data_IF_129993874470
#
_entry.id   IF_129993874470
#
_cell.length_a   1.000
_cell.length_b   1.000
_cell.length_c   1.000
_cell.angle_alpha   90.00
_cell.angle_beta   90.00
_cell.angle_gamma   90.00
#
_symmetry.space_group_name_H-M   'P 1'
#
loop_
_entity.id
_entity.type
_entity.pdbx_description
1 polymer ?
#
# COMPACT_ATOMS: atom_id res chain seq x y z
N UNK A 1 13.64 -23.15 7.50
CA UNK A 1 13.96 -22.20 6.19
C UNK A 1 13.72 -21.05 7.00
N UNK A 2 15.36 -19.95 6.56
CA UNK A 2 15.31 -18.97 7.66
C UNK A 2 15.01 -17.42 6.90
N UNK A 3 13.80 -16.67 7.44
CA UNK A 3 13.66 -15.43 6.98
C UNK A 3 15.20 -14.45 6.50
N UNK A 4 14.77 -13.45 5.45
CA UNK A 4 15.52 -12.60 5.34
C UNK A 4 15.65 -11.71 6.22
N UNK A 5 17.16 -10.51 5.85
CA UNK A 5 17.70 -9.69 6.92
C UNK A 5 17.08 -8.48 7.05
N UNK A 6 16.20 -8.12 6.10
CA UNK A 6 15.31 -6.52 5.98
C UNK A 6 14.65 -5.80 7.13
N UNK A 7 13.98 -6.59 8.38
CA UNK A 7 12.91 -6.34 8.99
C UNK A 7 13.47 -6.09 10.57
N UNK A 8 14.46 -5.81 11.12
CA UNK A 8 14.99 -5.08 12.29
C UNK A 8 15.59 -3.73 12.44
N UNK A 9 14.67 -2.78 12.66
CA UNK A 9 15.34 -1.72 13.85
C UNK A 9 13.62 -0.76 13.70
N UNK A 10 13.04 -0.95 14.83
CA UNK A 10 12.95 0.56 15.86
C UNK A 10 11.87 -0.32 17.00
N UNK A 11 12.87 -0.95 17.72
CA UNK A 11 11.93 -0.88 19.18
C UNK A 11 13.20 0.00 20.38
N UNK A 12 13.55 0.47 21.71
CA UNK A 12 13.68 0.94 22.52
C UNK A 12 15.41 0.74 22.71
N UNK A 13 15.90 1.68 23.48
CA UNK A 13 16.50 1.66 24.53
C UNK A 13 16.66 3.01 25.39
N UNK A 14 16.21 3.37 26.39
CA UNK A 14 16.85 4.69 26.86
C UNK A 14 17.31 3.87 28.44
N UNK A 15 18.70 4.28 28.60
CA UNK A 15 19.44 4.39 29.90
C UNK A 15 20.88 4.61 30.25
N UNK A 16 21.26 5.64 30.83
CA UNK A 16 22.71 5.90 31.11
C UNK A 16 23.58 4.94 31.52
N UNK A 17 24.60 5.64 31.38
CA UNK A 17 25.76 5.66 32.46
C UNK A 17 27.30 5.67 31.79
N UNK A 18 28.06 6.78 32.73
CA UNK A 18 29.25 7.70 33.07
C UNK A 18 30.16 7.65 31.56
N UNK A 19 30.78 8.60 31.80
CA UNK A 19 32.53 8.82 31.35
C UNK A 19 33.05 9.42 32.56
N UNK A 20 34.45 8.88 33.26
CA UNK A 20 35.19 9.12 33.90
C UNK A 20 36.44 9.40 33.25
N UNK A 21 37.36 10.51 33.17
CA UNK A 21 38.71 10.07 33.59
C UNK A 21 39.53 11.11 32.09
N UNK A 22 40.09 11.80 33.09
CA UNK A 22 41.05 13.13 32.56
C UNK A 22 42.71 12.46 33.30
N UNK A 23 43.85 12.40 33.27
CA UNK A 23 44.62 13.47 33.13
C UNK A 23 45.89 12.84 32.53
N UNK A 24 47.17 13.84 32.07
CA UNK A 24 47.67 14.19 31.52
C UNK A 24 48.81 14.76 31.12
N UNK A 25 49.46 15.96 30.64
CA UNK A 25 50.80 16.49 30.57
C UNK A 25 51.85 16.36 30.01
N UNK A 26 52.63 16.94 28.73
CA UNK A 26 53.74 17.50 29.93
C UNK A 26 54.31 18.38 28.51
N UNK A 27 54.37 19.62 28.28
CA UNK A 27 56.07 20.44 28.55
C UNK A 27 56.37 20.43 27.01
N UNK A 28 57.46 21.63 26.56
CA UNK A 28 57.87 22.70 26.95
C UNK A 28 58.94 23.64 25.77
N UNK A 29 59.08 24.73 25.52
CA UNK A 29 60.15 25.45 25.36
C UNK A 29 59.80 26.33 24.03
N UNK A 30 59.45 27.92 23.98
CA UNK A 30 60.54 29.19 24.76
C UNK A 30 61.70 29.22 23.48
N UNK A 31 62.16 29.56 23.07
CA UNK A 31 62.41 30.76 22.96
C UNK A 31 62.09 31.76 21.17
N UNK A 32 62.04 33.19 20.86
CA UNK A 32 62.44 34.75 21.38
C UNK A 32 61.97 36.03 20.68
N UNK A 33 62.32 37.01 21.16
CA UNK A 33 62.89 38.15 19.92
C UNK A 33 61.37 38.44 19.26
N UNK A 34 61.20 39.62 19.05
CA UNK A 34 61.69 41.19 19.48
C UNK A 34 60.52 42.06 19.30
N UNK A 35 60.55 42.89 20.44
CA UNK A 35 59.86 44.04 20.02
C UNK A 35 60.01 45.44 19.22
N UNK A 36 59.41 45.64 18.47
CA UNK A 36 59.34 46.90 17.67
C UNK A 36 58.11 47.28 17.08
N UNK A 37 57.87 48.79 17.64
CA UNK A 37 56.77 49.84 17.54
C UNK A 37 55.10 49.72 16.45
N UNK A 38 54.29 50.01 17.04
CA UNK A 38 52.95 50.79 16.65
C UNK A 38 53.03 51.42 15.23
N UNK A 39 52.56 51.07 14.03
CA UNK A 39 51.85 52.09 13.58
C UNK A 39 50.27 51.74 12.93
N UNK A 40 49.38 52.58 13.65
CA UNK A 40 48.05 52.86 13.13
C UNK A 40 47.66 52.71 11.69
N UNK A 41 46.99 52.42 10.91
CA UNK A 41 46.90 52.52 10.01
C UNK A 41 44.94 51.79 9.88
N UNK A 42 43.61 52.81 9.78
CA UNK A 42 42.49 52.83 10.00
C UNK A 42 42.37 52.10 8.81
N UNK A 43 41.42 50.45 8.29
CA UNK A 43 40.58 50.47 7.74
C UNK A 43 38.91 50.77 8.36
N UNK A 44 38.28 51.53 8.25
CA UNK A 44 37.16 51.45 8.52
C UNK A 44 36.24 50.16 7.41
N UNK A 45 35.63 48.85 8.39
CA UNK A 45 35.08 48.39 7.74
C UNK A 45 33.47 48.15 9.25
N UNK A 46 33.07 48.77 8.82
CA UNK A 46 31.81 49.08 10.09
C UNK A 46 31.05 47.78 9.93
N UNK A 47 31.51 46.74 10.53
CA UNK A 47 31.06 45.49 11.33
C UNK A 47 29.43 46.04 12.25
N UNK A 48 28.52 46.18 11.81
CA UNK A 48 27.70 46.19 12.70
C UNK A 48 27.12 45.26 13.24
N UNK A 49 27.91 44.98 14.53
CA UNK A 49 27.75 43.74 15.51
C UNK A 49 26.09 43.69 15.82
N UNK A 50 25.21 42.79 15.53
CA UNK A 50 24.06 42.77 15.89
C UNK A 50 24.06 42.69 17.57
N UNK A 51 22.95 43.59 17.94
CA UNK A 51 23.05 43.00 19.52
C UNK A 51 22.56 41.86 20.15
N UNK A 52 22.84 40.91 21.23
CA UNK A 52 22.09 39.46 21.24
C UNK A 52 20.13 40.42 21.30
N UNK A 53 19.96 41.23 21.76
CA UNK A 53 18.72 41.83 21.56
C UNK A 53 17.98 41.56 19.73
N UNK A 54 19.04 42.14 19.12
CA UNK A 54 18.53 42.38 17.33
C UNK A 54 18.61 40.94 16.66
N UNK A 55 19.38 39.99 17.24
CA UNK A 55 19.29 38.46 17.22
C UNK A 55 18.20 37.96 17.48
N UNK A 56 17.86 38.25 18.78
CA UNK A 56 16.27 37.58 19.24
C UNK A 56 15.51 38.14 18.77
N UNK A 57 15.55 39.53 18.22
CA UNK A 57 13.83 39.67 17.57
C UNK A 57 14.35 39.39 15.71
N UNK A 58 14.74 39.32 15.50
CA UNK A 58 15.15 38.43 13.96
C UNK A 58 14.91 37.24 14.28
N UNK A 59 15.02 36.15 14.96
CA UNK A 59 15.17 34.85 15.35
C UNK A 59 13.47 34.63 15.58
N UNK A 60 12.58 35.69 16.21
CA UNK A 60 11.38 35.94 16.82
C UNK A 60 10.51 36.46 15.14
N UNK A 61 10.98 36.93 14.68
CA UNK A 61 10.38 37.95 13.25
C UNK A 61 10.67 36.32 12.22
N UNK A 62 11.76 36.12 12.18
CA UNK A 62 11.78 34.43 11.22
C UNK A 62 10.66 33.22 12.27
N UNK A 63 10.53 33.14 13.38
CA UNK A 63 9.37 32.16 13.78
C UNK A 63 8.11 32.56 13.47
N UNK A 64 7.97 33.48 13.43
CA UNK A 64 6.98 34.29 13.06
C UNK A 64 5.94 34.22 11.91
N UNK A 65 7.27 34.74 11.08
CA UNK A 65 7.27 34.51 9.70
C UNK A 65 7.08 33.07 9.61
N UNK A 66 7.27 32.20 9.81
CA UNK A 66 6.93 30.41 9.64
C UNK A 66 5.50 30.51 10.20
N UNK A 67 5.25 31.16 11.50
CA UNK A 67 3.25 30.77 11.37
C UNK A 67 2.79 31.51 10.72
N UNK A 68 2.98 32.72 9.95
CA UNK A 68 2.00 33.38 8.92
C UNK A 68 1.85 32.68 7.93
N UNK A 69 3.03 31.57 7.72
CA UNK A 69 3.03 30.89 6.13
C UNK A 69 2.23 29.52 6.22
N UNK A 70 2.03 29.01 8.04
CA UNK A 70 0.87 27.80 8.00
C UNK A 70 -0.32 28.02 7.54
N UNK A 71 -0.71 29.09 7.38
CA UNK A 71 -2.16 29.12 6.94
C UNK A 71 -2.41 29.28 5.45
N UNK A 72 -1.53 29.51 4.74
CA UNK A 72 -1.66 29.42 3.32
C UNK A 72 -2.17 28.44 2.60
N UNK A 73 -1.25 27.10 3.29
CA UNK A 73 -1.07 25.31 3.11
C UNK A 73 -2.53 24.97 3.24
N UNK A 74 -3.35 25.14 4.02
CA UNK A 74 -4.53 25.18 4.33
C UNK A 74 -5.69 25.65 3.22
N UNK A 75 -5.61 26.66 2.94
CA UNK A 75 -6.48 27.40 2.08
C UNK A 75 -6.28 26.45 0.58
N UNK A 76 -5.25 25.89 -0.01
CA UNK A 76 -5.10 25.16 -1.02
C UNK A 76 -5.73 24.23 -1.09
N UNK A 77 -6.69 23.53 -0.13
CA UNK A 77 -7.30 22.40 -0.20
C UNK A 77 -8.93 23.17 -0.55
N UNK A 78 -9.52 23.54 -0.88
CA UNK A 78 -10.37 24.08 -1.45
C UNK A 78 -10.57 25.46 -2.46
N UNK A 79 -9.62 24.68 -3.16
CA UNK A 79 -9.89 25.91 -4.79
C UNK A 79 -10.89 25.21 -5.65
N UNK A 80 -11.89 24.57 -5.30
CA UNK A 80 -13.14 25.14 -6.22
C UNK A 80 -14.78 24.53 -5.77
N UNK A 81 -15.01 25.46 -5.13
CA UNK A 81 -16.52 25.11 -4.99
C UNK A 81 -17.16 24.33 -6.20
N UNK A 82 -17.39 23.07 -6.32
CA UNK A 82 -18.50 22.30 -6.99
C UNK A 82 -17.81 22.32 -8.17
N UNK A 83 -17.67 21.33 -9.37
CA UNK A 83 -17.46 21.87 -11.13
C UNK A 83 -19.21 21.29 -11.14
N UNK A 84 -20.32 22.01 -10.63
CA UNK A 84 -21.96 21.89 -10.87
C UNK A 84 -21.91 22.30 -12.55
N UNK A 85 -21.38 22.89 -13.01
CA UNK A 85 -21.42 23.27 -14.30
C UNK A 85 -20.68 22.55 -15.68
N UNK A 86 -19.55 21.87 -15.49
CA UNK A 86 -18.90 21.08 -15.82
C UNK A 86 -18.97 19.31 -15.37
N UNK A 87 -19.48 19.17 -14.77
CA UNK A 87 -19.93 17.28 -14.60
C UNK A 87 -19.73 16.80 -15.70
N UNK A 88 -20.01 16.75 -17.00
CA UNK A 88 -20.07 16.01 -18.38
C UNK A 88 -18.67 15.94 -18.63
N UNK A 89 -17.07 16.34 -18.02
CA UNK A 89 -15.90 16.51 -18.53
C UNK A 89 -15.19 15.80 -17.43
N UNK A 90 -15.29 15.31 -15.97
CA UNK A 90 -14.90 14.78 -15.14
C UNK A 90 -15.43 13.20 -14.76
N UNK A 91 -14.28 12.77 -15.38
CA UNK A 91 -14.42 11.13 -15.61
C UNK A 91 -14.89 10.81 -14.06
N UNK A 92 -15.83 10.38 -13.39
CA UNK A 92 -16.42 10.00 -12.03
C UNK A 92 -16.41 8.52 -11.90
N UNK A 93 -16.35 8.08 -10.57
CA UNK A 93 -16.43 6.93 -10.16
C UNK A 93 -17.34 7.37 -8.74
N UNK A 94 -18.94 6.93 -9.06
CA UNK A 94 -19.95 7.42 -8.29
C UNK A 94 -19.40 6.75 -6.68
N UNK A 95 -18.40 6.86 -5.69
CA UNK A 95 -18.53 6.08 -4.42
C UNK A 95 -19.02 7.03 -3.46
N UNK A 96 -20.18 6.30 -2.56
CA UNK A 96 -20.75 7.01 -1.01
C UNK A 96 -19.86 7.16 -0.39
N UNK A 97 -19.17 8.48 0.06
CA UNK A 97 -18.26 9.26 0.70
C UNK A 97 -18.76 8.89 2.11
N UNK A 98 -18.17 8.28 2.69
CA UNK A 98 -17.97 8.29 4.67
C UNK A 98 -16.89 9.10 5.36
N UNK A 99 -17.31 10.11 6.24
CA UNK A 99 -16.15 11.17 6.35
C UNK A 99 -15.89 10.24 7.81
N UNK A 100 -14.27 10.45 7.79
CA UNK A 100 -13.07 9.76 8.40
C UNK A 100 -13.29 10.43 9.97
N UNK A 101 -13.59 9.50 10.64
CA UNK A 101 -13.18 9.91 12.39
C UNK A 101 -12.17 9.50 12.59
N UNK A 102 -11.43 10.38 13.90
CA UNK A 102 -9.97 10.11 14.04
C UNK A 102 -9.04 9.35 13.62
N UNK A 103 -8.34 8.91 13.71
CA UNK A 103 -6.92 7.85 12.92
C UNK A 103 -7.24 7.14 12.24
N UNK A 104 -8.36 6.79 11.82
CA UNK A 104 -9.58 5.83 11.04
C UNK A 104 -9.52 6.06 9.54
N UNK A 105 -8.38 6.30 8.86
CA UNK A 105 -8.58 6.54 7.32
C UNK A 105 -7.95 5.33 6.98
N UNK A 106 -7.82 4.58 7.05
CA UNK A 106 -7.50 3.14 6.31
C UNK A 106 -9.07 2.53 6.36
N UNK A 107 -9.40 2.04 7.88
CA UNK A 107 -10.55 1.20 7.81
C UNK A 107 -11.76 2.24 6.55
N UNK A 108 -12.01 3.55 7.04
CA UNK A 108 -13.01 4.41 6.03
C UNK A 108 -12.61 4.49 4.44
N UNK A 109 -11.06 4.46 3.78
CA UNK A 109 -11.63 4.59 2.31
C UNK A 109 -12.10 3.18 2.40
N UNK A 110 -11.65 2.05 3.23
CA UNK A 110 -11.23 0.44 2.57
C UNK A 110 -12.95 0.31 2.58
N UNK A 111 -13.92 0.94 3.90
CA UNK A 111 -15.41 0.90 3.76
C UNK A 111 -15.80 1.30 2.60
N UNK A 112 -15.17 2.28 2.07
CA UNK A 112 -16.40 3.36 1.10
C UNK A 112 -15.59 2.28 -0.53
N UNK A 113 -14.69 2.01 -1.01
CA UNK A 113 -14.00 1.06 -1.95
C UNK A 113 -15.33 -0.64 -1.64
N UNK A 114 -15.20 -1.22 -0.44
CA UNK A 114 -16.13 -2.46 -0.15
C UNK A 114 -17.74 -2.12 -1.02
N UNK A 115 -17.67 -0.94 0.21
CA UNK A 115 -19.80 -0.26 -0.50
C UNK A 115 -20.07 -0.02 -1.68
N UNK A 116 -18.83 0.46 -2.43
CA UNK A 116 -19.03 0.71 -4.15
C UNK A 116 -19.12 -0.27 -4.50
N UNK A 117 -18.66 -1.70 -4.72
CA UNK A 117 -18.91 -3.44 -4.57
C UNK A 117 -20.46 -3.95 -4.16
N UNK A 118 -21.34 -2.63 -3.62
CA UNK A 118 -22.47 -3.08 -2.80
C UNK A 118 -22.44 -4.31 -1.37
N UNK A 119 -20.99 -4.30 -1.52
CA UNK A 119 -20.97 -4.59 0.07
C UNK A 119 -21.34 -3.66 1.30
N UNK A 120 -21.49 -4.46 2.45
CA UNK A 120 -22.32 -3.63 3.68
C UNK A 120 -21.30 -3.53 4.67
N UNK A 121 -20.27 -2.76 4.68
CA UNK A 121 -18.87 -2.41 5.22
C UNK A 121 -19.56 -1.50 6.36
N UNK A 122 -18.71 -1.32 7.44
CA UNK A 122 -18.98 -0.14 8.26
C UNK A 122 -17.04 0.58 8.62
N UNK A 123 -16.73 1.23 8.67
CA UNK A 123 -14.97 1.62 9.24
C UNK A 123 -15.16 1.19 10.30
N UNK A 124 -15.81 0.87 11.73
CA UNK A 124 -16.04 0.63 12.79
C UNK A 124 -15.50 -0.99 13.34
N UNK A 125 -16.66 -1.56 11.74
CA UNK A 125 -16.17 -3.08 11.95
C UNK A 125 -14.84 -3.31 11.16
N UNK A 126 -14.75 -2.51 10.17
CA UNK A 126 -13.46 -2.89 9.90
C UNK A 126 -12.24 -2.83 10.88
N UNK A 127 -12.47 -1.56 11.69
CA UNK A 127 -11.33 -0.97 12.07
C UNK A 127 -11.12 -2.48 13.94
N UNK A 128 -12.09 -2.79 13.78
CA UNK A 128 -12.04 -3.57 14.89
C UNK A 128 -10.73 -5.01 14.61
N UNK A 129 -10.79 -4.79 13.41
CA UNK A 129 -10.13 -6.52 12.85
C UNK A 129 -9.10 -5.95 12.62
N UNK A 130 -8.40 -3.88 11.76
CA UNK A 130 -7.17 -4.26 11.34
C UNK A 130 -6.91 -2.61 11.44
N UNK A 131 -7.34 -2.21 12.76
CA UNK A 131 -7.08 -1.13 13.33
C UNK A 131 -5.46 -1.39 14.50
N UNK A 132 -4.92 -0.56 14.34
CA UNK A 132 -3.79 -1.21 15.63
C UNK A 132 -3.38 0.25 16.28
N UNK A 133 -3.77 0.53 17.54
CA UNK A 133 -3.96 1.13 18.33
C UNK A 133 -2.78 2.08 18.96
N UNK A 134 -1.36 1.15 18.47
CA UNK A 134 0.23 1.40 19.16
C UNK A 134 0.61 2.08 17.82
N UNK A 135 -0.03 1.98 16.59
CA UNK A 135 0.34 2.73 15.37
C UNK A 135 -0.42 4.15 15.06
N UNK A 136 -1.33 4.10 15.90
CA UNK A 136 -2.58 5.22 15.41
C UNK A 136 -2.91 4.95 13.77
N UNK A 137 -3.27 3.93 13.35
CA UNK A 137 -3.27 2.83 11.96
C UNK A 137 -3.54 1.73 11.39
N UNK A 138 -3.66 1.37 10.08
CA UNK A 138 -3.75 0.19 9.68
C UNK A 138 -2.91 0.37 8.63
N UNK A 139 -2.02 -1.23 8.86
CA UNK A 139 -1.14 -1.39 7.86
C UNK A 139 -2.04 -1.77 6.47
N UNK A 140 -0.37 -1.29 5.54
CA UNK A 140 -1.60 -1.75 4.23
C UNK A 140 -1.46 -3.26 3.84
N UNK A 141 -0.36 -4.35 4.70
CA UNK A 141 -1.04 -5.39 4.16
C UNK A 141 -2.29 -5.87 4.81
N UNK A 142 -2.66 -5.43 5.67
CA UNK A 142 -4.30 -5.51 6.46
C UNK A 142 -5.48 -5.48 5.52
N UNK A 143 -5.28 -3.89 5.03
CA UNK A 143 -6.05 -3.56 4.05
C UNK A 143 -6.03 -4.29 2.63
N UNK A 144 -4.83 -4.71 2.18
CA UNK A 144 -4.77 -5.32 1.08
C UNK A 144 -5.30 -6.85 1.19
N UNK A 145 -5.28 -7.48 2.58
CA UNK A 145 -6.00 -8.79 2.84
C UNK A 145 -7.53 -9.06 3.14
N UNK A 146 -8.03 -7.52 3.99
CA UNK A 146 -9.64 -7.79 4.37
C UNK A 146 -10.65 -8.16 2.70
N UNK A 147 -10.37 -7.35 1.85
CA UNK A 147 -11.44 -7.52 0.88
C UNK A 147 -11.91 -8.86 0.75
N UNK A 148 -10.88 -9.90 0.82
CA UNK A 148 -10.70 -11.26 0.53
C UNK A 148 -12.00 -11.54 1.18
N UNK A 149 -12.94 -11.54 2.23
CA UNK A 149 -13.60 -11.43 3.04
C UNK A 149 -15.10 -11.43 2.49
N UNK A 150 -14.84 -10.82 1.41
CA UNK A 150 -16.01 -10.33 0.31
C UNK A 150 -16.20 -10.66 -0.70
N UNK A 151 -15.34 -12.13 -0.90
CA UNK A 151 -15.00 -12.44 -2.74
C UNK A 151 -14.42 -11.62 -3.52
N UNK A 152 -13.81 -10.01 -2.89
CA UNK A 152 -13.38 -9.28 -3.58
C UNK A 152 -11.73 -9.59 -4.04
N UNK A 153 -11.31 -9.35 -4.86
CA UNK A 153 -9.89 -9.45 -5.68
C UNK A 153 -9.00 -8.13 -5.06
N UNK A 154 -7.92 -8.17 -4.49
CA UNK A 154 -6.89 -6.80 -4.04
C UNK A 154 -6.04 -7.02 -4.28
N UNK A 155 -5.35 -6.15 -4.80
CA UNK A 155 -3.75 -6.08 -4.99
C UNK A 155 -2.96 -4.71 -4.73
N UNK A 156 -2.02 -4.46 -3.97
CA UNK A 156 -1.17 -3.43 -3.74
C UNK A 156 0.37 -3.59 -4.55
N UNK A 157 0.43 -2.76 -5.57
CA UNK A 157 1.56 -2.34 -6.30
C UNK A 157 2.05 -0.73 -5.97
N UNK A 158 3.06 0.13 -6.63
CA UNK A 158 3.24 0.57 -6.60
C UNK A 158 2.63 1.55 -8.45
N UNK A 159 1.67 2.21 -7.86
CA UNK A 159 1.00 2.66 -9.43
C UNK A 159 1.75 4.15 -10.12
N UNK A 160 1.50 4.79 -10.98
CA UNK A 160 1.25 6.08 -11.80
C UNK A 160 0.15 6.58 -11.90
N UNK A 161 -0.12 7.92 -12.79
CA UNK A 161 -1.09 8.62 -12.67
C UNK A 161 -1.90 7.89 -14.19
N UNK A 162 -0.89 7.41 -15.20
CA UNK A 162 -1.93 6.74 -15.83
C UNK A 162 -2.29 5.48 -16.19
N UNK A 163 -1.63 4.91 -15.30
CA UNK A 163 -2.70 3.76 -14.51
C UNK A 163 -3.10 4.03 -14.00
N UNK A 164 -3.04 4.40 -12.97
CA UNK A 164 -4.43 5.00 -11.79
C UNK A 164 -5.40 5.65 -12.83
N UNK A 165 -5.31 6.24 -14.07
CA UNK A 165 -6.33 7.44 -15.07
C UNK A 165 -7.40 5.56 -15.61
N UNK A 166 -6.85 4.72 -16.20
CA UNK A 166 -7.13 3.50 -16.77
C UNK A 166 -8.07 2.80 -15.78
N UNK A 167 -7.76 2.99 -14.66
CA UNK A 167 -8.29 1.93 -13.57
C UNK A 167 -9.53 2.38 -13.04
N UNK A 168 -9.68 4.07 -13.03
CA UNK A 168 -11.02 4.84 -12.86
C UNK A 168 -11.55 4.86 -14.26
N UNK A 169 -11.15 4.62 -15.53
CA UNK A 169 -12.14 4.25 -17.08
C UNK A 169 -12.74 3.54 -16.83
N UNK A 170 -12.16 2.28 -15.75
CA UNK A 170 -12.92 1.18 -15.62
C UNK A 170 -14.04 1.06 -14.51
N UNK A 171 -14.13 2.32 -13.88
CA UNK A 171 -15.44 2.05 -12.79
C UNK A 171 -14.00 1.64 -11.30
N UNK A 172 -13.28 1.69 -11.63
CA UNK A 172 -12.48 0.87 -10.35
C UNK A 172 -11.43 2.15 -9.52
N UNK A 173 -12.39 2.65 -8.35
CA UNK A 173 -11.94 3.69 -7.18
C UNK A 173 -10.75 2.92 -6.84
N UNK A 174 -9.33 4.32 -6.58
CA UNK A 174 -8.25 3.70 -6.69
C UNK A 174 -7.82 3.93 -5.42
N UNK A 175 -7.06 3.46 -4.24
CA UNK A 175 -6.65 3.42 -2.50
C UNK A 175 -5.52 3.76 -3.07
N UNK A 176 -4.65 5.04 -2.42
CA UNK A 176 -3.53 5.77 -2.47
C UNK A 176 -3.21 5.95 -1.20
N UNK A 177 -1.47 5.65 -0.84
CA UNK A 177 -1.63 6.34 0.02
C UNK A 177 -0.64 7.44 0.35
N UNK A 178 -0.89 8.95 0.79
CA UNK A 178 0.05 9.69 0.58
C UNK A 178 0.15 10.40 1.97
N UNK A 179 1.35 10.84 1.60
CA UNK A 179 2.00 11.83 2.57
C UNK A 179 1.06 13.34 2.49
N UNK A 180 0.79 13.40 4.03
CA UNK A 180 0.52 15.08 4.00
C UNK A 180 1.15 15.77 5.37
N UNK A 181 1.39 17.16 5.42
CA UNK A 181 2.04 17.63 6.03
C UNK A 181 3.12 18.75 5.19
N UNK A 182 4.54 19.02 5.93
CA UNK A 182 5.44 19.44 5.26
C UNK A 182 6.52 18.47 4.90
N UNK A 183 6.95 19.08 3.84
CA UNK A 183 8.45 17.88 3.57
C UNK A 183 9.47 17.51 4.60
N UNK A 184 9.53 18.35 5.92
CA UNK A 184 10.47 17.61 7.01
C UNK A 184 9.38 17.09 7.75
N UNK A 185 8.23 16.83 7.85
CA UNK A 185 7.36 15.99 8.41
C UNK A 185 6.29 15.51 7.99
N UNK A 186 6.13 14.10 7.28
CA UNK A 186 4.82 13.43 6.87
C UNK A 186 4.22 12.48 7.57
N UNK A 187 3.16 12.72 7.48
CA UNK A 187 2.09 12.06 7.65
C UNK A 187 1.66 10.90 6.61
N UNK A 188 1.61 9.67 7.12
CA UNK A 188 0.92 8.88 5.87
C UNK A 188 -0.74 8.66 6.32
N UNK A 189 -1.50 8.74 4.73
CA UNK A 189 -2.95 9.01 5.04
C UNK A 189 -3.57 8.47 4.08
N UNK A 190 -4.26 7.47 3.71
CA UNK A 190 -4.94 6.74 3.13
C UNK A 190 -6.39 7.63 2.45
N UNK A 191 -5.96 7.90 1.00
CA UNK A 191 -7.18 8.62 0.18
C UNK A 191 -7.45 7.91 -0.80
N UNK A 192 -9.10 7.94 -0.70
CA UNK A 192 -9.87 7.31 -2.60
C UNK A 192 -9.60 7.94 -3.56
N UNK A 193 -9.52 7.78 -4.35
CA UNK A 193 -9.52 8.58 -5.76
C UNK A 193 -10.43 8.42 -6.50
N UNK A 194 -11.44 9.24 -7.27
CA UNK A 194 -12.62 8.23 -7.47
C UNK A 194 -13.06 9.06 -8.80
N UNK A 195 -11.88 9.41 -9.23
CA UNK A 195 -12.35 10.76 -10.80
C UNK A 195 -11.05 11.32 -11.11
N UNK A 196 -10.90 12.15 -12.55
CA UNK A 196 -10.45 12.55 -12.68
C UNK A 196 -10.69 13.63 -13.82
N UNK A 197 -10.27 15.21 -14.20
CA UNK A 197 -10.68 15.98 -14.86
C UNK A 197 -9.33 16.41 -15.72
N UNK A 198 -8.99 15.66 -16.96
CA UNK A 198 -7.96 15.66 -17.88
C UNK A 198 -7.56 16.80 -18.80
N UNK A 199 -8.35 18.17 -18.91
CA UNK A 199 -8.02 19.21 -19.01
C UNK A 199 -7.37 20.38 -17.80
N UNK A 200 -7.99 20.18 -16.82
CA UNK A 200 -7.28 20.63 -15.68
C UNK A 200 -6.48 20.33 -15.14
N UNK A 201 -5.86 19.23 -15.33
CA UNK A 201 -4.71 18.34 -14.42
C UNK A 201 -5.24 18.01 -13.13
N UNK A 202 -6.43 18.14 -12.45
CA UNK A 202 -6.99 17.49 -11.30
C UNK A 202 -7.13 15.94 -11.23
N UNK A 203 -7.02 15.76 -10.17
CA UNK A 203 -7.59 14.22 -9.69
C UNK A 203 -8.97 14.71 -8.83
N UNK A 204 -9.82 13.74 -8.60
CA UNK A 204 -10.99 14.12 -7.17
C UNK A 204 -10.62 13.16 -6.11
N UNK A 205 -10.35 13.57 -5.44
CA UNK A 205 -10.01 12.63 -4.29
C UNK A 205 -11.03 12.63 -2.78
N UNK A 206 -11.49 11.55 -2.38
CA UNK A 206 -12.02 11.55 -0.88
C UNK A 206 -10.94 11.09 -0.22
N UNK A 207 -11.31 12.51 0.74
CA UNK A 207 -9.88 12.24 1.93
C UNK A 207 -10.21 12.99 3.30
N UNK A 208 -10.15 12.34 4.38
CA UNK A 208 -10.25 12.71 5.53
C UNK A 208 -11.85 13.32 6.03
N UNK A 209 -12.32 14.54 6.13
CA UNK A 209 -13.50 14.70 6.37
C UNK A 209 -14.33 15.16 5.36
N UNK A 210 -13.16 15.48 4.15
CA UNK A 210 -13.60 16.28 2.75
C UNK A 210 -14.16 15.17 1.33
N UNK A 211 -15.15 15.31 0.83
CA UNK A 211 -15.55 14.76 -0.08
C UNK A 211 -14.93 15.67 -1.28
N UNK A 212 -14.63 15.04 -2.75
CA UNK A 212 -15.25 15.31 -4.12
C UNK A 212 -13.64 16.54 -3.86
N UNK A 213 -12.43 16.25 -3.37
CA UNK A 213 -11.53 17.27 -3.40
C UNK A 213 -10.93 17.31 -4.26
N UNK A 214 -10.66 18.42 -5.36
CA UNK A 214 -10.12 18.62 -5.90
C UNK A 214 -8.58 18.98 -5.88
N UNK A 215 -7.94 17.99 -6.79
CA UNK A 215 -6.40 17.92 -6.33
C UNK A 215 -5.19 18.19 -7.71
N UNK A 216 -4.83 19.01 -8.22
CA UNK A 216 -3.80 18.96 -8.64
C UNK A 216 -2.94 17.89 -9.20
N UNK A 217 -2.48 17.20 -10.17
CA UNK A 217 -1.84 16.16 -10.30
C UNK A 217 -0.25 15.96 -9.64
N UNK A 218 0.39 17.60 -10.23
CA UNK A 218 1.41 17.40 -9.44
C UNK A 218 1.66 17.59 -7.78
N UNK A 219 0.61 18.00 -7.38
CA UNK A 219 0.46 17.81 -5.70
C UNK A 219 0.19 16.68 -5.43
N UNK A 220 -0.45 15.94 -6.12
CA UNK A 220 -0.89 14.61 -5.74
C UNK A 220 0.54 13.91 -5.87
N UNK A 221 0.72 13.73 -7.31
CA UNK A 221 2.46 12.99 -7.02
C UNK A 221 3.47 13.18 -6.39
N UNK A 222 3.71 15.15 -5.82
CA UNK A 222 5.04 14.53 -5.11
C UNK A 222 4.13 14.33 -3.37
N UNK A 223 2.83 14.01 -3.07
CA UNK A 223 2.03 13.60 -1.83
C UNK A 223 2.20 11.56 -2.01
N UNK A 224 1.88 11.26 -3.19
CA UNK A 224 2.16 9.74 -3.39
C UNK A 224 3.56 9.12 -3.45
N UNK A 225 4.12 10.11 -3.58
CA UNK A 225 5.74 10.08 -3.54
C UNK A 225 6.36 9.29 -2.50
N UNK A 226 5.55 9.76 -1.42
CA UNK A 226 6.27 9.04 0.35
C UNK A 226 6.07 8.02 0.50
N UNK A 227 5.15 7.58 -0.29
CA UNK A 227 4.68 5.79 -0.07
C UNK A 227 5.21 4.87 -1.37
N UNK A 228 6.25 5.61 -2.00
CA UNK A 228 6.78 4.58 -3.26
C UNK A 228 5.43 4.63 -4.12
N UNK A 229 4.52 5.71 -4.23
CA UNK A 229 3.26 5.43 -5.06
C UNK A 229 2.32 4.38 -4.47
N UNK A 230 2.59 3.84 -3.46
CA UNK A 230 1.42 2.80 -2.51
C UNK A 230 0.63 3.11 -3.02
N UNK A 231 -0.29 1.91 -4.36
CA UNK A 231 -1.41 1.65 -4.14
C UNK A 231 -2.34 0.37 -4.05
N UNK A 232 -3.22 0.68 -3.97
CA UNK A 232 -4.40 -0.31 -3.36
C UNK A 232 -5.68 -0.97 -4.30
N UNK A 233 -5.89 -1.74 -5.33
CA UNK A 233 -6.87 -2.08 -6.00
C UNK A 233 -7.73 -3.06 -5.15
N UNK A 234 -9.04 -2.81 -5.47
CA UNK A 234 -10.15 -3.43 -4.61
C UNK A 234 -10.70 -3.62 -5.10
N UNK A 235 -11.70 -5.32 -6.16
CA UNK A 235 -12.77 -5.36 -7.11
C UNK A 235 -12.82 -6.62 -7.14
N UNK A 236 -14.66 -7.04 -7.99
CA UNK A 236 -14.34 -8.28 -8.18
C UNK A 236 -13.84 -8.44 -9.45
N UNK A 237 -13.07 -10.40 -8.78
CA UNK A 237 -12.19 -10.45 -10.01
C UNK A 237 -12.43 -10.59 -11.74
N UNK A 238 -14.25 -10.79 -12.07
CA UNK A 238 -13.97 -10.62 -13.29
C UNK A 238 -13.89 -9.01 -13.74
N UNK A 239 -13.86 -7.87 -12.98
CA UNK A 239 -13.43 -6.88 -13.83
C UNK A 239 -12.08 -6.31 -14.18
N UNK A 240 -11.45 -7.54 -14.08
CA UNK A 240 -10.09 -7.66 -14.38
C UNK A 240 -10.29 -7.83 -15.79
N UNK A 241 -9.82 -7.13 -16.49
CA UNK A 241 -9.91 -6.92 -18.00
C UNK A 241 -8.94 -6.99 -18.63
N UNK A 242 -7.92 -6.05 -18.24
CA UNK A 242 -6.38 -5.51 -18.71
C UNK A 242 -5.50 -6.45 -18.75
N UNK A 243 -4.52 -6.65 -19.49
CA UNK A 243 -3.47 -6.89 -19.14
C UNK A 243 -2.67 -7.10 -17.92
N UNK A 244 -2.51 -8.45 -17.30
CA UNK A 244 -1.72 -8.56 -15.79
C UNK A 244 -0.17 -8.46 -16.21
N UNK A 245 0.35 -7.61 -15.26
CA UNK A 245 2.00 -8.60 -15.10
C UNK A 245 2.01 -9.69 -14.61
N UNK A 246 3.33 -10.28 -14.65
CA UNK A 246 3.23 -11.73 -13.83
C UNK A 246 2.60 -11.94 -13.13
N UNK A 247 3.40 -10.90 -11.80
CA UNK A 247 3.20 -10.74 -10.41
C UNK A 247 1.56 -10.85 -10.03
N UNK A 248 1.10 -9.41 -10.77
CA UNK A 248 -0.49 -9.23 -10.60
C UNK A 248 -1.03 -10.91 -11.51
N UNK A 249 -0.74 -11.36 -12.66
CA UNK A 249 -1.47 -12.47 -12.63
C UNK A 249 -1.43 -13.50 -11.82
N UNK A 250 -0.27 -13.66 -11.26
CA UNK A 250 0.23 -15.09 -10.15
C UNK A 250 -0.70 -14.56 -8.79
N UNK A 251 -0.80 -13.45 -8.33
CA UNK A 251 -1.80 -12.57 -7.28
C UNK A 251 -2.85 -13.20 -7.58
N UNK A 252 -3.95 -12.90 -8.74
CA UNK A 252 -5.33 -12.89 -9.29
C UNK A 252 -5.56 -14.44 -9.17
N UNK A 253 -4.32 -15.79 -10.26
CA UNK A 253 -4.46 -16.42 -9.61
C UNK A 253 -4.69 -17.90 -8.54
N UNK A 254 -3.46 -16.92 -7.44
CA UNK A 254 -4.11 -17.22 -6.07
C UNK A 254 -4.99 -16.70 -5.48
N UNK A 255 -5.72 -15.88 -5.36
CA UNK A 255 -7.33 -15.68 -5.04
C UNK A 255 -7.97 -16.37 -6.14
N UNK A 256 -8.33 -16.53 -7.03
CA UNK A 256 -8.97 -17.58 -7.60
C UNK A 256 -9.45 -19.20 -6.64
N UNK A 257 -7.57 -19.72 -6.61
CA UNK A 257 -7.22 -20.63 -5.99
C UNK A 257 -7.95 -20.27 -4.55
N UNK A 258 -7.58 -19.71 -3.81
CA UNK A 258 -8.37 -19.57 -2.60
C UNK A 258 -9.74 -19.35 -2.39
N UNK A 259 -10.25 -18.85 -3.23
CA UNK A 259 -11.91 -18.75 -3.49
C UNK A 259 -12.60 -20.20 -3.96
N UNK A 260 -11.67 -21.00 -4.26
CA UNK A 260 -12.22 -22.47 -4.68
C UNK A 260 -11.91 -23.34 -3.81
N UNK A 261 -10.69 -23.08 -2.49
CA UNK A 261 -10.59 -24.03 -1.50
C UNK A 261 -12.38 -23.62 -1.10
N UNK A 262 -12.73 -22.16 -0.76
CA UNK A 262 -13.66 -22.33 0.00
C UNK A 262 -15.00 -22.68 -0.25
N UNK A 263 -15.49 -22.42 -1.70
CA UNK A 263 -16.02 -23.11 -2.17
C UNK A 263 -16.21 -25.00 -2.04
N UNK A 264 -15.18 -25.53 -2.40
CA UNK A 264 -14.78 -27.05 -1.95
C UNK A 264 -15.54 -27.21 -0.39
N UNK A 265 -14.87 -26.43 0.61
CA UNK A 265 -15.06 -26.62 2.07
C UNK A 265 -16.67 -26.69 2.05
N UNK A 266 -17.43 -25.87 1.16
CA UNK A 266 -18.63 -26.03 1.39
C UNK A 266 -19.55 -27.03 0.20
N UNK A 267 -18.81 -27.98 -0.24
CA UNK A 267 -19.14 -28.86 -1.65
C UNK A 267 -19.69 -28.55 -2.66
N UNK A 268 -19.42 -26.94 -2.98
CA UNK A 268 -19.86 -26.58 -4.28
C UNK A 268 -19.07 -26.83 -5.11
N UNK A 269 -18.83 -28.07 -5.74
CA UNK A 269 -17.81 -28.63 -6.55
C UNK A 269 -17.72 -28.04 -7.53
N UNK A 270 -18.99 -27.62 -8.71
CA UNK A 270 -18.77 -26.97 -9.92
C UNK A 270 -18.50 -25.63 -9.84
N UNK A 271 -18.39 -25.28 -8.60
CA UNK A 271 -18.29 -23.39 -8.42
C UNK A 271 -16.90 -23.66 -8.12
N UNK A 272 -16.10 -24.42 -7.22
CA UNK A 272 -14.88 -24.56 -7.31
C UNK A 272 -13.59 -24.93 -8.51
N UNK A 273 -14.57 -26.11 -9.09
CA UNK A 273 -14.15 -26.37 -10.36
C UNK A 273 -13.56 -25.16 -10.84
N UNK A 274 -15.05 -24.68 -11.34
CA UNK A 274 -14.30 -23.56 -12.60
C UNK A 274 -13.43 -22.56 -12.00
N UNK A 275 -13.58 -22.24 -10.62
CA UNK A 275 -12.40 -21.20 -9.73
C UNK A 275 -10.77 -21.77 -10.34
N UNK A 276 -10.87 -23.12 -10.10
CA UNK A 276 -9.83 -23.63 -10.09
C UNK A 276 -8.73 -23.71 -11.68
N UNK A 277 -9.82 -23.48 -12.41
CA UNK A 277 -9.96 -23.59 -13.95
C UNK A 277 -9.21 -22.27 -14.16
N UNK A 278 -10.01 -21.00 -13.73
CA UNK A 278 -9.18 -19.73 -13.82
C UNK A 278 -8.43 -19.33 -13.28
N UNK A 279 -7.78 -20.17 -11.73
CA UNK A 279 -6.87 -20.24 -11.11
C UNK A 279 -5.30 -20.71 -12.29
N UNK A 280 -5.28 -21.77 -12.89
CA UNK A 280 -5.16 -22.16 -13.36
C UNK A 280 -4.51 -21.53 -14.96
N UNK A 281 -5.77 -21.00 -15.26
CA UNK A 281 -5.28 -20.18 -16.98
C UNK A 281 -4.44 -19.26 -16.80
N UNK A 282 -4.27 -18.37 -15.47
CA UNK A 282 -3.58 -17.06 -15.03
C UNK A 282 -2.48 -17.81 -14.64
N UNK A 283 -2.32 -19.10 -14.01
CA UNK A 283 -0.86 -19.65 -13.36
C UNK A 283 -1.02 -21.20 -14.00
N UNK A 284 -0.46 -21.33 -14.98
CA UNK A 284 -0.71 -23.47 -15.20
C UNK A 284 0.44 -24.06 -14.16
N UNK A 285 1.18 -23.17 -13.65
CA UNK A 285 2.26 -23.87 -13.04
C UNK A 285 2.02 -24.13 -11.82
N UNK A 286 0.32 -23.99 -11.18
CA UNK A 286 0.29 -23.91 -10.15
C UNK A 286 -0.02 -25.14 -9.62
N UNK A 287 0.87 -26.06 -9.24
CA UNK A 287 0.64 -27.42 -8.51
C UNK A 287 0.04 -28.05 -7.91
N UNK A 288 -0.67 -27.13 -6.90
CA UNK A 288 -1.64 -27.13 -5.66
C UNK A 288 -3.37 -27.33 -6.44
N UNK A 289 -3.24 -26.57 -7.54
CA UNK A 289 -4.61 -26.23 -7.96
C UNK A 289 -4.67 -27.18 -8.86
N UNK A 290 -3.83 -27.99 -9.66
CA UNK A 290 -4.12 -29.20 -9.96
C UNK A 290 -4.69 -30.36 -9.52
N UNK A 291 -4.05 -30.55 -8.41
CA UNK A 291 -4.14 -31.53 -7.42
C UNK A 291 -6.01 -31.46 -7.13
N UNK A 292 -6.28 -30.39 -6.91
CA UNK A 292 -7.50 -29.68 -5.94
C UNK A 292 -8.54 -30.21 -7.19
N UNK A 293 -8.05 -29.08 -8.27
CA UNK A 293 -9.02 -29.80 -9.44
C UNK A 293 -9.40 -31.46 -9.63
N UNK A 294 -7.95 -31.81 -10.07
CA UNK A 294 -8.42 -33.54 -9.70
C UNK A 294 -9.48 -34.14 -8.61
N UNK A 295 -9.42 -33.31 -7.24
CA UNK A 295 -9.55 -34.27 -6.87
C UNK A 295 -11.18 -33.71 -6.54
N UNK A 296 -11.80 -32.64 -6.92
CA UNK A 296 -13.10 -32.21 -7.73
C UNK A 296 -13.81 -33.15 -8.55
N UNK A 297 -12.82 -33.35 -9.64
CA UNK A 297 -13.83 -34.32 -11.28
C UNK A 297 -13.53 -35.75 -9.92
N UNK A 298 -12.36 -36.45 -9.34
CA UNK A 298 -12.87 -37.32 -8.81
C UNK A 298 -14.27 -37.16 -7.72
N UNK A 299 -14.58 -36.05 -6.95
CA UNK A 299 -15.57 -36.01 -6.01
C UNK A 299 -17.21 -36.10 -6.80
N UNK A 300 -17.41 -35.78 -7.81
CA UNK A 300 -18.00 -35.54 -8.83
C UNK A 300 -18.29 -36.57 -9.93
N UNK A 301 -17.42 -37.49 -10.01
CA UNK A 301 -17.07 -38.68 -10.88
C UNK A 301 -17.00 -38.50 -12.15
N UNK A 302 -16.93 -37.18 -12.94
CA UNK A 302 -16.93 -36.93 -14.08
C UNK A 302 -15.35 -36.47 -14.12
N UNK A 303 -14.57 -36.69 -15.74
CA UNK A 303 -13.40 -36.50 -16.53
C UNK A 303 -12.34 -37.24 -15.49
N UNK A 304 -12.19 -38.35 -15.32
CA UNK A 304 -11.59 -38.90 -14.01
C UNK A 304 -10.15 -39.14 -15.17
N UNK A 305 -10.13 -39.10 -16.33
CA UNK A 305 -8.62 -39.36 -17.03
C UNK A 305 -8.14 -38.21 -17.26
N UNK A 306 -9.02 -36.46 -17.35
CA UNK A 306 -8.58 -35.44 -16.85
C UNK A 306 -7.56 -34.65 -15.59
N UNK A 307 -8.38 -35.51 -14.74
CA UNK A 307 -8.07 -35.33 -12.99
C UNK A 307 -6.29 -36.27 -12.75
N UNK A 308 -6.44 -37.66 -13.77
CA UNK A 308 -5.16 -38.04 -13.94
C UNK A 308 -4.17 -36.92 -14.27
N UNK A 309 -4.54 -36.52 -15.40
CA UNK A 309 -2.92 -35.62 -16.35
C UNK A 309 -2.91 -34.59 -15.33
N UNK A 310 -4.32 -33.54 -14.84
CA UNK A 310 -3.87 -32.64 -13.40
C UNK A 310 -2.48 -32.93 -12.38
N UNK A 311 -2.95 -34.43 -11.99
CA UNK A 311 -2.52 -34.90 -10.78
C UNK A 311 -0.53 -35.32 -11.46
N UNK A 312 -0.44 -35.66 -12.87
CA UNK A 312 0.77 -36.24 -13.32
C UNK A 312 1.24 -34.77 -13.72
N UNK A 313 0.59 -33.66 -13.83
CA UNK A 313 1.43 -31.95 -13.94
C UNK A 313 1.32 -31.94 -12.68
N UNK A 314 0.92 -32.01 -11.69
CA UNK A 314 1.57 -32.00 -9.74
C UNK A 314 2.41 -32.46 -9.80
N UNK A 315 2.51 -33.50 -9.85
CA UNK A 315 4.01 -34.49 -9.28
C UNK A 315 5.00 -34.15 -10.13
N UNK A 316 4.99 -33.26 -11.44
CA UNK A 316 6.37 -32.64 -12.47
C UNK A 316 6.17 -31.15 -11.58
N UNK A 317 5.52 -30.20 -11.59
CA UNK A 317 5.69 -29.46 -10.75
C UNK A 317 5.93 -29.04 -9.65
N UNK A 318 5.73 -29.62 -8.92
CA UNK A 318 6.39 -29.81 -7.69
C UNK A 318 6.54 -31.39 -6.81
N UNK A 319 7.67 -31.84 -6.80
CA UNK A 319 8.19 -32.82 -6.90
C UNK A 319 8.12 -32.81 -4.89
N UNK A 320 8.10 -31.83 -4.22
CA UNK A 320 8.22 -31.50 -2.77
C UNK A 320 7.23 -32.78 -2.24
N UNK A 321 5.99 -32.14 -2.75
CA UNK A 321 4.66 -32.57 -2.44
C UNK A 321 3.99 -33.40 -3.10
N UNK A 322 5.01 -34.69 -3.25
CA UNK A 322 4.35 -35.34 -4.24
C UNK A 322 3.78 -36.73 -3.41
N UNK A 323 3.26 -37.00 -1.83
CA UNK A 323 2.83 -37.67 -1.24
C UNK A 323 1.32 -37.43 -1.14
N UNK A 324 1.26 -36.01 -0.94
CA UNK A 324 -0.23 -35.05 -0.95
C UNK A 324 -0.86 -35.44 -2.32
N UNK A 325 -0.19 -35.43 -3.42
CA UNK A 325 -1.21 -35.69 -5.23
C UNK A 325 -0.72 -37.04 -4.93
N UNK A 326 -0.09 -38.17 -4.72
CA UNK A 326 -0.27 -39.44 -4.68
C UNK A 326 -1.59 -39.88 -4.11
N UNK A 327 -1.96 -39.37 -3.41
CA UNK A 327 -3.57 -39.93 -2.04
C UNK A 327 -4.20 -39.63 -2.88
N UNK A 328 -4.17 -38.33 -3.90
CA UNK A 328 -5.08 -37.88 -4.75
C UNK A 328 -5.34 -39.36 -6.01
N UNK A 329 -4.17 -39.23 -6.47
CA UNK A 329 -4.10 -40.17 -7.37
C UNK A 329 -4.66 -41.48 -7.22
N UNK A 330 -4.13 -42.13 -6.36
CA UNK A 330 -4.91 -43.64 -5.82
C UNK A 330 -6.17 -43.75 -5.92
N UNK A 331 -6.56 -43.09 -5.27
CA UNK A 331 -7.97 -42.80 -5.12
C UNK A 331 -8.86 -42.73 -6.37
N UNK A 332 -8.53 -41.71 -7.18
CA UNK A 332 -8.71 -42.13 -8.69
C UNK A 332 -8.82 -43.36 -9.53
N UNK A 333 -7.37 -43.89 -9.47
CA UNK A 333 -7.11 -45.00 -9.69
C UNK A 333 -7.95 -46.36 -9.63
N UNK A 334 -8.22 -46.21 -8.10
CA UNK A 334 -9.07 -47.46 -7.38
C UNK A 334 -10.71 -47.41 -7.88
N UNK A 335 -10.89 -45.87 -8.42
CA UNK A 335 -12.35 -45.60 -8.78
C UNK A 335 -12.30 -46.26 -10.86
N UNK A 336 -11.22 -46.16 -11.40
CA UNK A 336 -11.08 -46.10 -12.71
C UNK A 336 -10.68 -47.78 -12.63
N UNK A 337 -10.86 -48.46 -11.19
CA UNK A 337 -9.87 -49.89 -11.28
C UNK A 337 -8.44 -49.82 -12.53
N UNK A 338 -7.75 -49.00 -12.64
CA UNK A 338 -6.29 -49.22 -13.19
C UNK A 338 -5.10 -49.72 -12.12
N UNK A 339 -4.10 -50.37 -12.30
CA UNK A 339 -2.88 -50.99 -11.39
C UNK A 339 -2.80 -49.87 -10.80
N UNK A 340 -2.33 -49.89 -9.27
CA UNK A 340 -1.39 -49.35 -8.67
C UNK A 340 -0.24 -49.01 -9.07
N UNK A 341 0.26 -47.52 -9.30
CA UNK A 341 1.72 -47.30 -9.60
C UNK A 341 2.87 -48.17 -8.81
N UNK A 342 3.80 -48.81 -9.62
CA UNK A 342 4.78 -49.55 -9.47
C UNK A 342 5.88 -49.02 -9.33
#
# INVERSE_FOLDING_TARGET
>A
MRLPRSLRSLAMTKRSSHCEGIPPSCSRKKAGGTTVAISNNRLGAGSAILSPKQFSLIILLVLLSFFSSGCLVTRFYSLRDSPAKDQAKVHYVPVSFIPQKGHRCGPAVLAMALNYWGKNATPEKIAQEIYLPDLGGSLTFDLESYPQKFDLWSYSYSGNLSDLKKKLDQDIPVIALIGIGPFFYRLYHYALVVGYWDEENLLVVHSGKNKDVLMKNEVFLERWKASDYWTLLVCPPEKVTWPLAKEESLALARFYFDWANQDLEKELFENAGEKYRKALKLNPGFADACNNLAWVYYQQKKNLDEAVNLIQKALKLNPSHQSYYLDTLDKIKKTLKLPANG
#
